data_IF_009148816802
#
_entry.id   IF_009148816802
#
_cell.length_a   1.000
_cell.length_b   1.000
_cell.length_c   1.000
_cell.angle_alpha   90.00
_cell.angle_beta   90.00
_cell.angle_gamma   90.00
#
_symmetry.space_group_name_H-M   'P 1'
#
loop_
_entity.id
_entity.type
_entity.pdbx_description
1 polymer ?
#
# COMPACT_ATOMS: atom_id res chain seq x y z
N UNK A 1 -9.53 0.17 18.85
CA UNK A 1 -9.86 1.55 18.31
C UNK A 1 -9.82 0.85 16.69
N UNK A 2 -10.86 0.84 16.07
CA UNK A 2 -10.58 0.90 14.57
C UNK A 2 -9.43 1.69 14.38
N UNK A 3 -8.36 1.30 12.58
CA UNK A 3 -7.75 2.52 12.29
C UNK A 3 -7.52 3.32 11.76
N UNK A 4 -8.99 4.22 11.39
CA UNK A 4 -9.03 5.22 11.36
C UNK A 4 -9.56 6.30 12.45
N UNK A 5 -9.13 5.95 13.47
CA UNK A 5 -8.54 6.66 14.80
C UNK A 5 -7.24 7.08 15.01
N UNK A 6 -6.21 6.30 14.47
CA UNK A 6 -5.10 6.75 14.31
C UNK A 6 -4.75 7.87 13.30
N UNK A 7 -4.62 9.24 13.66
CA UNK A 7 -4.62 10.45 12.94
C UNK A 7 -3.04 10.90 12.55
N UNK A 8 -1.99 10.38 13.38
CA UNK A 8 -0.46 10.60 12.68
C UNK A 8 0.18 9.26 12.86
N UNK A 9 1.39 9.33 12.78
CA UNK A 9 2.14 8.60 12.72
C UNK A 9 3.09 8.87 14.19
N UNK A 10 2.87 9.86 14.91
CA UNK A 10 3.63 10.14 16.01
C UNK A 10 2.31 9.44 17.21
N UNK A 11 1.38 9.20 16.58
CA UNK A 11 0.51 8.66 17.68
C UNK A 11 0.55 7.31 18.04
N UNK A 12 0.40 6.52 16.55
CA UNK A 12 0.90 5.53 16.86
C UNK A 12 2.46 4.70 17.27
N UNK A 13 3.25 5.55 16.54
CA UNK A 13 4.80 5.09 16.88
C UNK A 13 4.81 5.13 18.85
N UNK A 14 4.07 6.07 19.41
CA UNK A 14 3.59 6.51 20.72
C UNK A 14 3.70 4.75 21.73
N UNK A 15 2.17 4.68 21.30
CA UNK A 15 1.32 3.60 21.74
C UNK A 15 1.84 2.28 21.22
N UNK A 16 2.52 2.13 20.25
CA UNK A 16 3.53 1.28 20.12
C UNK A 16 5.18 0.58 20.23
N UNK A 17 5.34 1.70 20.30
CA UNK A 17 6.89 1.75 21.07
C UNK A 17 7.95 1.72 19.22
N UNK A 18 6.67 1.83 18.25
CA UNK A 18 7.82 1.97 17.09
C UNK A 18 8.41 3.83 16.41
N UNK A 19 9.92 3.22 16.27
CA UNK A 19 11.16 3.95 16.00
C UNK A 19 10.54 4.30 14.65
N UNK A 20 11.00 5.51 14.84
CA UNK A 20 10.69 6.35 13.36
C UNK A 20 12.03 6.75 12.69
N UNK A 21 12.33 6.54 11.63
CA UNK A 21 13.30 6.61 10.06
C UNK A 21 12.38 7.72 9.08
N UNK A 22 13.33 8.79 8.43
CA UNK A 22 12.90 8.80 7.32
C UNK A 22 14.07 8.47 6.52
N UNK A 23 14.31 8.01 5.28
CA UNK A 23 15.27 7.27 3.94
C UNK A 23 15.13 6.83 3.25
N UNK A 24 15.69 7.14 2.34
CA UNK A 24 15.38 6.15 0.76
C UNK A 24 15.64 4.83 0.88
N UNK A 25 14.59 4.04 0.95
CA UNK A 25 14.80 2.41 0.73
C UNK A 25 14.22 2.08 -0.57
N UNK A 26 13.51 2.94 -1.47
CA UNK A 26 13.29 2.39 -3.21
C UNK A 26 14.55 2.21 -3.71
N UNK A 27 14.67 1.33 -4.50
CA UNK A 27 15.56 1.46 -5.64
C UNK A 27 14.67 1.15 -7.20
N UNK A 28 14.58 2.15 -7.51
CA UNK A 28 13.93 1.97 -8.71
C UNK A 28 13.88 0.93 -9.56
N UNK A 29 13.13 -0.24 -9.77
CA UNK A 29 13.34 -1.58 -10.50
C UNK A 29 12.78 -1.30 -11.81
N UNK A 30 13.14 -1.07 -12.98
CA UNK A 30 12.21 -0.94 -14.10
C UNK A 30 11.32 -1.58 -14.13
N UNK A 31 9.70 -1.27 -14.76
CA UNK A 31 8.83 -1.35 -15.56
C UNK A 31 8.28 -1.29 -16.60
N UNK A 32 8.15 -2.12 -17.20
CA UNK A 32 7.72 -1.48 -19.08
C UNK A 32 6.17 -1.47 -18.37
N UNK A 33 5.94 0.00 -18.50
CA UNK A 33 4.07 0.49 -18.63
C UNK A 33 3.71 0.02 -19.87
N UNK A 34 2.82 -0.24 -20.03
CA UNK A 34 2.25 -0.64 -21.47
C UNK A 34 1.26 0.58 -21.90
N UNK A 35 1.71 0.74 -23.24
CA UNK A 35 0.75 1.31 -23.82
C UNK A 35 -0.80 1.55 -24.03
N UNK A 36 -1.18 0.58 -23.49
CA UNK A 36 -2.54 0.27 -23.82
C UNK A 36 -2.98 0.98 -22.28
N UNK A 37 -2.37 0.83 -21.16
CA UNK A 37 -2.67 1.47 -19.87
C UNK A 37 -2.04 3.10 -19.92
N UNK A 38 -1.53 3.69 -20.37
CA UNK A 38 -1.02 5.08 -20.49
C UNK A 38 -2.43 5.66 -21.41
N UNK A 39 -2.53 5.11 -22.62
CA UNK A 39 -3.71 5.57 -23.12
C UNK A 39 -5.12 5.43 -22.08
N UNK A 40 -5.68 4.47 -21.33
CA UNK A 40 -6.89 4.28 -20.40
C UNK A 40 -6.30 5.18 -19.41
N UNK A 41 -5.53 5.72 -18.98
CA UNK A 41 -5.29 6.85 -17.78
C UNK A 41 -5.59 8.13 -18.32
N UNK A 42 -4.77 8.18 -19.48
CA UNK A 42 -4.98 9.42 -20.65
C UNK A 42 -6.36 9.93 -20.83
N UNK A 43 -7.10 9.09 -21.24
CA UNK A 43 -8.43 9.08 -21.03
C UNK A 43 -9.42 9.66 -20.11
N UNK A 44 -9.08 8.63 -18.78
CA UNK A 44 -9.52 9.30 -17.53
C UNK A 44 -9.31 10.54 -17.45
N UNK A 45 -8.12 11.02 -17.52
CA UNK A 45 -7.78 12.50 -16.84
C UNK A 45 -8.34 13.29 -17.69
N UNK A 46 -8.60 12.91 -18.98
CA UNK A 46 -9.38 13.98 -20.05
C UNK A 46 -10.94 14.30 -20.05
N UNK A 47 -11.37 12.99 -19.54
CA UNK A 47 -13.05 12.61 -20.14
C UNK A 47 -13.58 12.37 -18.82
N UNK A 48 -12.70 11.80 -17.40
CA UNK A 48 -13.03 10.93 -16.28
C UNK A 48 -13.34 12.21 -15.24
N UNK A 49 -14.25 11.56 -14.52
CA UNK A 49 -14.72 11.97 -13.27
C UNK A 49 -13.99 11.10 -12.26
N UNK A 50 -12.42 11.44 -11.81
CA UNK A 50 -11.75 9.93 -10.77
C UNK A 50 -11.45 10.99 -9.72
N UNK A 51 -11.42 11.89 -9.17
CA UNK A 51 -11.08 13.03 -7.73
C UNK A 51 -11.84 13.07 -7.33
N UNK A 52 -13.54 12.98 -7.77
CA UNK A 52 -14.52 13.52 -6.56
C UNK A 52 -14.85 13.00 -5.39
N UNK A 53 -13.94 11.54 -5.28
CA UNK A 53 -13.96 10.92 -3.88
C UNK A 53 -12.83 10.15 -3.70
N UNK A 54 -12.52 9.71 -2.52
CA UNK A 54 -11.49 8.69 -2.41
C UNK A 54 -11.77 7.51 -2.94
N UNK A 55 -13.15 6.86 -2.99
CA UNK A 55 -13.76 5.40 -4.18
C UNK A 55 -13.32 6.06 -5.20
N UNK A 56 -13.58 7.03 -6.04
CA UNK A 56 -13.43 7.21 -7.06
C UNK A 56 -11.82 7.23 -7.43
N UNK A 57 -11.15 8.20 -6.65
CA UNK A 57 -9.13 7.89 -6.82
C UNK A 57 -9.14 6.50 -6.50
N UNK A 58 -9.35 5.43 -5.75
CA UNK A 58 -9.21 4.45 -5.28
C UNK A 58 -9.71 3.89 -6.89
N UNK A 59 -10.42 3.69 -7.50
CA UNK A 59 -11.08 2.95 -8.67
C UNK A 59 -10.22 3.18 -9.97
N UNK A 60 -9.63 4.57 -10.25
CA UNK A 60 -10.01 4.98 -11.22
C UNK A 60 -8.25 4.97 -11.54
N UNK A 61 -7.27 5.27 -10.36
CA UNK A 61 -6.09 6.19 -10.39
C UNK A 61 -5.10 4.63 -9.55
N UNK A 62 -5.76 4.33 -8.25
CA UNK A 62 -4.93 3.89 -7.35
C UNK A 62 -4.54 2.19 -7.79
N UNK A 63 -6.04 1.51 -7.70
CA UNK A 63 -6.37 -0.21 -7.85
C UNK A 63 -5.61 -0.38 -9.54
N UNK A 64 -5.88 0.72 -10.29
CA UNK A 64 -5.57 0.12 -12.42
C UNK A 64 -3.83 0.68 -12.02
N UNK A 65 -2.93 0.87 -11.25
CA UNK A 65 -1.66 0.91 -11.14
C UNK A 65 -1.18 -0.18 -10.30
N UNK A 66 -1.85 -0.30 -9.02
CA UNK A 66 -1.09 -1.76 -8.52
C UNK A 66 -1.64 -2.75 -9.39
N UNK A 67 -2.69 -2.60 -9.60
CA UNK A 67 -3.01 -4.07 -10.19
C UNK A 67 -2.58 -4.33 -11.79
N UNK A 68 -2.18 -3.32 -12.50
CA UNK A 68 -0.87 -3.61 -13.67
C UNK A 68 0.55 -3.91 -12.90
N UNK A 69 1.12 -3.92 -12.13
CA UNK A 69 2.18 -4.35 -11.66
C UNK A 69 1.63 -5.59 -10.58
N UNK A 70 0.62 -5.94 -10.34
CA UNK A 70 0.27 -6.83 -9.43
C UNK A 70 0.25 -8.52 -10.65
N UNK A 71 0.08 -7.80 -12.24
CA UNK A 71 -0.21 -9.04 -13.12
C UNK A 71 1.20 -9.81 -13.20
N UNK A 72 2.28 -8.85 -13.48
CA UNK A 72 3.56 -9.46 -13.04
C UNK A 72 3.73 -10.50 -11.47
N UNK A 73 3.44 -10.51 -10.87
CA UNK A 73 3.02 -11.69 -9.37
C UNK A 73 2.17 -12.00 -9.16
N UNK A 74 1.38 -12.29 -10.00
CA UNK A 74 0.04 -13.19 -9.88
C UNK A 74 -0.20 -14.29 -8.99
N UNK A 75 1.09 -15.26 -9.65
CA UNK A 75 1.20 -16.64 -9.41
C UNK A 75 1.55 -16.71 -7.67
N UNK A 76 2.22 -15.43 -7.23
CA UNK A 76 2.47 -15.60 -6.11
C UNK A 76 1.23 -15.09 -4.64
N UNK A 77 0.64 -14.06 -5.39
CA UNK A 77 -0.25 -13.25 -4.60
C UNK A 77 -1.59 -12.82 -5.36
N UNK A 78 -2.14 -12.61 -4.03
CA UNK A 78 -3.57 -11.81 -4.10
C UNK A 78 -3.92 -10.58 -3.70
N UNK A 79 -4.41 -9.54 -4.27
CA UNK A 79 -4.36 -8.02 -4.64
C UNK A 79 -5.76 -8.06 -3.65
N UNK A 80 -6.39 -7.90 -2.45
CA UNK A 80 -7.60 -7.83 -1.90
C UNK A 80 -7.95 -6.34 -1.66
N UNK A 81 -9.29 -6.07 -2.15
CA UNK A 81 -9.80 -4.91 -1.89
C UNK A 81 -10.82 -4.74 -0.91
N UNK A 82 -10.84 -3.62 -0.03
CA UNK A 82 -11.73 -3.69 0.94
C UNK A 82 -11.73 -4.66 2.09
N UNK A 83 -10.85 -5.41 2.07
CA UNK A 83 -10.77 -6.62 2.92
C UNK A 83 -10.92 -6.45 4.92
N UNK A 84 -11.81 -6.93 5.60
CA UNK A 84 -11.45 -6.59 6.94
C UNK A 84 -10.24 -7.54 7.31
N UNK A 85 -9.80 -6.57 8.18
CA UNK A 85 -8.54 -7.06 8.57
C UNK A 85 -8.37 -6.80 10.26
N UNK A 86 -8.74 -7.85 11.00
CA UNK A 86 -8.57 -7.66 12.55
C UNK A 86 -7.55 -8.56 13.43
N UNK A 87 -6.88 -7.42 14.22
CA UNK A 87 -6.21 -8.33 15.25
C UNK A 87 -6.54 -8.89 16.63
N UNK A 88 -7.13 -7.41 17.11
CA UNK A 88 -7.90 -6.92 18.03
C UNK A 88 -8.65 -5.59 18.11
N UNK A 89 -9.47 -5.99 19.48
CA UNK A 89 -10.24 -4.03 19.18
C UNK A 89 -9.60 -2.89 18.85
N UNK A 90 -8.30 -2.71 19.25
CA UNK A 90 -7.72 -1.92 19.20
C UNK A 90 -7.03 -1.36 17.16
N UNK A 91 -6.95 -2.72 17.11
CA UNK A 91 -6.49 -2.36 15.74
C UNK A 91 -7.31 -3.76 14.94
N UNK A 92 -8.30 -2.94 14.38
CA UNK A 92 -9.24 -3.40 13.60
C UNK A 92 -9.63 -2.42 12.55
N UNK A 93 -10.16 -3.13 11.11
CA UNK A 93 -10.92 -2.07 10.24
C UNK A 93 -10.49 -2.49 9.24
N UNK A 94 -11.06 -1.75 7.76
CA UNK A 94 -10.84 -2.24 6.23
C UNK A 94 -9.72 -1.65 5.78
N UNK A 95 -8.79 -1.84 5.69
CA UNK A 95 -7.93 -1.11 4.35
C UNK A 95 -8.11 -1.66 2.89
N UNK A 96 -7.99 -0.17 1.95
CA UNK A 96 -8.48 0.27 1.14
C UNK A 96 -7.67 -1.40 0.02
N UNK A 97 -6.42 -1.52 0.14
CA UNK A 97 -5.94 -2.70 -0.59
C UNK A 97 -4.77 -3.39 0.23
N UNK A 98 -4.98 -4.93 0.11
CA UNK A 98 -3.87 -5.61 1.30
C UNK A 98 -3.63 -6.61 0.00
N UNK A 99 -1.94 -6.80 -0.36
CA UNK A 99 -1.31 -7.76 -0.91
C UNK A 99 -1.10 -8.66 0.05
N UNK A 100 -1.68 -10.09 -0.23
CA UNK A 100 -1.21 -11.19 0.11
C UNK A 100 -0.87 -12.66 -0.49
N UNK A 101 -0.34 -13.68 0.65
CA UNK A 101 0.33 -14.44 -0.43
C UNK A 101 -1.11 -15.21 -0.90
N UNK A 102 -0.62 -15.90 -2.39
CA UNK A 102 -1.78 -16.51 -3.24
C UNK A 102 -1.76 -17.57 -2.08
N UNK A 103 -3.43 -18.04 -1.53
CA UNK A 103 -3.57 -19.25 -0.94
C UNK A 103 -3.38 -20.44 -1.66
N UNK A 104 -3.19 -21.64 -1.44
CA UNK A 104 -3.08 -23.17 -2.37
C UNK A 104 -4.48 -23.46 -2.45
N UNK A 105 -5.41 -23.03 -1.40
CA UNK A 105 -6.74 -23.58 -1.64
C UNK A 105 -7.53 -22.55 -2.57
N UNK A 106 -6.76 -21.84 -3.29
CA UNK A 106 -7.63 -20.95 -4.17
C UNK A 106 -7.90 -19.56 -3.87
N UNK A 107 -8.43 -19.14 -4.73
CA UNK A 107 -8.72 -17.12 -4.67
C UNK A 107 -9.58 -16.72 -4.22
N UNK A 108 -10.41 -17.51 -3.24
CA UNK A 108 -11.50 -16.79 -2.41
C UNK A 108 -10.94 -17.26 -1.09
N UNK A 109 -9.80 -17.63 -0.54
CA UNK A 109 -9.41 -17.64 0.64
C UNK A 109 -8.43 -16.65 0.97
N UNK A 110 -8.34 -15.44 2.10
CA UNK A 110 -7.71 -14.57 2.60
C UNK A 110 -6.67 -15.09 3.47
N UNK A 111 -5.53 -15.42 2.42
CA UNK A 111 -4.38 -16.26 3.77
C UNK A 111 -3.19 -15.20 4.05
N UNK A 112 -2.66 -15.63 5.15
CA UNK A 112 -1.44 -15.05 5.41
C UNK A 112 -0.40 -15.66 4.62
N UNK A 113 1.17 -15.04 4.79
CA UNK A 113 1.08 -13.51 5.19
C UNK A 113 0.83 -12.33 4.28
N UNK A 114 0.25 -11.59 5.03
CA UNK A 114 -0.43 -10.18 4.31
C UNK A 114 1.63 -9.39 3.92
N UNK A 115 1.60 -8.96 3.00
CA UNK A 115 2.51 -7.55 2.69
C UNK A 115 2.84 -6.48 2.57
N UNK A 116 1.96 -5.66 1.82
CA UNK A 116 1.38 -4.81 1.33
C UNK A 116 0.02 -3.98 1.73
N UNK A 117 0.30 -2.84 2.54
CA UNK A 117 -1.32 -2.18 2.84
C UNK A 117 -1.22 -0.51 1.96
N UNK A 118 -2.35 -0.54 1.61
CA UNK A 118 -2.35 0.55 0.70
C UNK A 118 -3.90 1.53 1.59
N UNK A 119 -3.52 2.60 1.73
CA UNK A 119 -4.58 3.79 2.06
C UNK A 119 -4.68 4.60 1.35
N UNK A 120 -5.79 5.05 0.68
CA UNK A 120 -6.14 6.29 -0.29
C UNK A 120 -6.20 6.97 1.07
N UNK A 121 -6.20 8.53 0.48
CA UNK A 121 -6.54 9.84 1.00
C UNK A 121 -7.39 10.65 -0.08
N UNK A 122 -8.21 11.48 -0.16
CA UNK A 122 -8.57 12.54 -0.79
C UNK A 122 -7.48 13.34 -0.28
N UNK A 123 -6.86 14.85 -1.23
CA UNK A 123 -6.40 16.31 -1.28
C UNK A 123 -4.99 15.70 -0.25
N UNK A 124 -4.63 16.52 1.06
CA UNK A 124 -3.57 16.15 0.94
C UNK A 124 -3.42 15.63 3.05
N UNK A 125 -4.34 14.92 2.94
CA UNK A 125 -4.44 14.43 4.46
C UNK A 125 -3.29 13.42 4.42
N UNK A 126 -2.24 12.70 4.12
CA UNK A 126 -1.13 12.23 4.33
C UNK A 126 -0.62 11.73 5.61
N UNK A 127 -0.89 12.46 6.51
CA UNK A 127 -0.50 12.64 8.48
C UNK A 127 -1.76 11.69 8.04
N UNK A 128 -2.74 11.60 8.40
CA UNK A 128 -3.78 11.07 8.49
C UNK A 128 -4.13 9.37 7.78
N UNK A 129 -4.03 9.31 7.02
CA UNK A 129 -3.21 8.15 5.95
C UNK A 129 -2.32 7.74 6.47
N UNK A 130 -1.01 7.58 6.66
CA UNK A 130 0.35 7.46 7.55
C UNK A 130 -0.15 7.19 9.00
N UNK A 131 -1.13 7.35 9.74
CA UNK A 131 -1.32 6.99 10.88
C UNK A 131 -2.38 5.68 11.05
N UNK A 132 -3.33 6.09 10.11
CA UNK A 132 -4.00 4.37 9.83
C UNK A 132 -3.17 3.49 8.83
N UNK A 133 -2.43 3.75 7.85
CA UNK A 133 -1.92 2.96 7.63
C UNK A 133 -0.22 2.36 8.25
N UNK A 134 -0.20 2.81 8.92
CA UNK A 134 0.82 2.30 10.05
C UNK A 134 0.27 1.22 11.11
N UNK A 135 -1.21 1.67 11.42
CA UNK A 135 -1.62 0.73 12.20
C UNK A 135 -1.92 -0.35 11.76
N UNK A 136 -2.53 -0.06 10.81
CA UNK A 136 -2.46 -1.71 9.78
C UNK A 136 -1.42 -2.48 9.53
N UNK A 137 -0.35 -1.86 9.33
CA UNK A 137 0.61 -2.53 9.40
C UNK A 137 1.91 -3.00 10.42
N UNK A 138 0.93 -2.26 11.45
CA UNK A 138 1.77 -3.35 13.09
C UNK A 138 0.61 -4.59 13.09
N UNK A 139 -1.25 -4.16 12.56
CA UNK A 139 -2.05 -5.05 13.43
C UNK A 139 -1.49 -6.54 12.02
N UNK A 140 -0.66 -6.47 10.62
CA UNK A 140 -0.34 -6.95 10.21
C UNK A 140 0.85 -7.78 10.13
N UNK A 141 1.55 -7.11 10.88
CA UNK A 141 2.88 -8.18 11.36
C UNK A 141 2.98 -8.79 12.30
N UNK A 142 1.79 -8.31 13.31
CA UNK A 142 1.21 -9.21 14.36
C UNK A 142 0.10 -10.18 14.14
N UNK A 143 -0.53 -10.22 13.01
CA UNK A 143 -1.32 -11.43 12.49
C UNK A 143 -0.46 -12.06 11.66
N UNK A 144 0.90 -11.97 10.94
CA UNK A 144 1.87 -13.11 10.37
C UNK A 144 2.66 -13.54 11.31
N UNK A 145 3.36 -13.50 12.36
CA UNK A 145 3.86 -13.62 13.66
C UNK A 145 5.25 -13.69 13.13
N UNK A 146 5.85 -12.62 12.29
CA UNK A 146 6.76 -12.73 11.56
C UNK A 146 8.05 -11.50 11.46
N UNK A 147 8.31 -11.48 12.82
CA UNK A 147 8.83 -9.60 12.90
C UNK A 147 9.46 -9.63 12.05
N UNK A 148 10.49 -10.47 11.43
CA UNK A 148 11.49 -10.40 10.64
C UNK A 148 10.77 -9.48 9.65
N UNK A 149 9.69 -10.52 8.67
CA UNK A 149 9.18 -9.55 7.81
C UNK A 149 9.28 -8.04 7.70
N UNK A 150 9.31 -7.99 6.81
CA UNK A 150 9.32 -6.46 6.49
C UNK A 150 7.60 -6.35 5.63
N UNK A 151 6.79 -5.22 6.58
CA UNK A 151 5.76 -5.00 5.90
C UNK A 151 5.79 -3.69 5.10
N UNK A 152 4.96 -3.58 4.19
CA UNK A 152 5.23 -2.33 3.25
C UNK A 152 3.69 -1.60 3.53
N UNK A 153 4.26 -0.08 3.45
CA UNK A 153 3.10 0.78 3.35
C UNK A 153 2.69 1.49 1.75
N UNK A 154 1.60 1.87 1.69
CA UNK A 154 1.50 2.93 0.38
C UNK A 154 0.48 3.86 1.06
N UNK A 155 0.84 5.35 0.87
CA UNK A 155 -0.41 5.75 1.01
C UNK A 155 -0.34 7.09 -0.14
N UNK A 156 -1.34 7.31 -0.79
CA UNK A 156 -1.89 8.20 -2.24
C UNK A 156 -3.29 8.80 -2.24
N UNK A 157 -3.19 9.86 -2.37
CA UNK A 157 -4.40 10.39 -3.22
C UNK A 157 -4.86 10.57 -4.84
N UNK A 158 -3.70 9.35 -5.69
CA UNK A 158 -4.20 8.62 -6.92
C UNK A 158 -2.69 10.21 -7.71
N UNK A 159 -2.85 11.28 -7.60
CA UNK A 159 -1.36 12.13 -7.57
C UNK A 159 -0.11 12.01 -7.31
N UNK A 160 0.00 11.87 -5.75
CA UNK A 160 1.06 11.38 -4.93
C UNK A 160 0.98 10.35 -4.32
N UNK A 161 1.99 9.23 -4.67
CA UNK A 161 2.46 8.57 -4.28
C UNK A 161 3.57 8.33 -3.04
N UNK A 162 3.26 7.97 -1.89
CA UNK A 162 4.32 7.87 -0.63
C UNK A 162 4.38 6.29 -0.10
N UNK A 163 5.71 6.26 0.20
CA UNK A 163 5.98 4.56 0.66
C UNK A 163 6.91 4.41 1.90
N UNK A 164 6.26 3.35 2.80
CA UNK A 164 6.91 3.04 3.96
C UNK A 164 7.00 1.53 4.19
N UNK A 165 8.08 1.07 4.94
CA UNK A 165 8.31 -0.20 5.64
C UNK A 165 8.41 -0.39 7.12
N UNK A 166 7.99 -1.19 7.66
CA UNK A 166 8.04 -1.65 8.76
C UNK A 166 8.53 -3.11 9.39
N UNK A 167 10.02 -2.93 9.81
CA UNK A 167 10.24 -4.39 9.92
C UNK A 167 10.81 -4.21 11.78
N UNK A 168 10.42 -5.18 12.31
CA UNK A 168 10.62 -5.29 13.87
C UNK A 168 9.65 -3.79 14.13
N UNK A 169 10.45 -2.94 14.94
CA UNK A 169 9.82 -1.56 15.70
C UNK A 169 10.84 -0.58 14.86
N UNK A 170 10.78 -0.80 13.82
CA UNK A 170 11.34 0.55 13.23
C UNK A 170 10.18 0.52 11.91
N UNK A 171 9.70 1.55 11.63
CA UNK A 171 8.84 2.05 10.36
C UNK A 171 9.86 2.99 9.70
N UNK A 172 10.51 2.84 8.78
CA UNK A 172 10.93 3.94 7.58
C UNK A 172 9.82 4.53 6.92
N UNK A 173 10.05 5.61 6.46
CA UNK A 173 8.91 6.47 5.80
C UNK A 173 10.30 6.70 4.78
N UNK A 174 10.10 6.60 3.49
CA UNK A 174 10.86 6.91 1.91
C UNK A 174 10.90 8.41 1.66
N UNK A 175 12.22 9.05 1.64
CA UNK A 175 12.10 10.74 1.62
C UNK A 175 11.65 10.93 0.08
N UNK A 176 11.67 10.29 -0.98
CA UNK A 176 10.98 10.56 -2.55
C UNK A 176 9.41 10.20 -2.59
N UNK A 177 9.06 11.20 -2.78
CA UNK A 177 7.70 10.83 -3.52
C UNK A 177 7.40 10.58 -5.14
N UNK A 178 6.55 9.87 -5.38
CA UNK A 178 6.36 9.41 -6.60
C UNK A 178 5.17 9.99 -6.88
N UNK A 179 4.75 10.80 -8.45
CA UNK A 179 3.59 11.08 -8.99
C UNK A 179 3.35 10.49 -10.15
N UNK A 180 1.96 10.24 -10.30
CA UNK A 180 1.31 9.88 -11.20
C UNK A 180 1.53 10.74 -13.10
N UNK A 181 2.18 11.69 -12.59
CA UNK A 181 2.86 12.71 -13.57
C UNK A 181 4.32 11.80 -14.62
N UNK A 182 4.56 11.22 -13.47
CA UNK A 182 6.11 9.81 -13.92
C UNK A 182 5.88 8.86 -13.88
N UNK A 183 5.33 8.22 -14.32
CA UNK A 183 4.62 7.09 -14.77
C UNK A 183 5.73 5.99 -14.89
N UNK A 184 6.85 5.93 -15.35
CA UNK A 184 8.25 5.25 -15.52
C UNK A 184 8.45 4.88 -13.93
N UNK A 185 8.58 5.73 -13.21
CA UNK A 185 9.63 6.32 -12.16
C UNK A 185 8.51 5.58 -10.90
N UNK A 186 7.20 6.00 -10.85
CA UNK A 186 5.88 5.05 -9.88
C UNK A 186 6.08 3.70 -10.19
N UNK A 187 5.92 3.66 -11.32
CA UNK A 187 5.27 1.83 -11.90
C UNK A 187 6.99 0.96 -11.29
N UNK A 188 8.29 1.49 -11.40
CA UNK A 188 9.32 1.38 -11.05
C UNK A 188 9.78 1.15 -9.68
N UNK A 189 8.81 2.37 -8.67
CA UNK A 189 8.72 2.25 -7.43
C UNK A 189 7.97 1.10 -6.72
N UNK A 190 6.66 1.00 -7.21
CA UNK A 190 5.58 0.04 -6.86
C UNK A 190 6.35 -1.15 -7.12
N UNK A 191 6.61 -1.11 -8.43
CA UNK A 191 7.32 -3.00 -8.62
C UNK A 191 8.22 -3.16 -8.21
N UNK A 192 9.27 -2.25 -7.37
CA UNK A 192 10.29 -2.94 -6.19
C UNK A 192 9.68 -2.87 -5.13
N UNK A 193 8.60 -2.81 -4.75
CA UNK A 193 7.92 -3.01 -3.41
C UNK A 193 7.52 -4.32 -3.75
N UNK A 194 6.52 -4.71 -4.36
CA UNK A 194 6.44 -6.42 -5.09
C UNK A 194 7.82 -7.11 -4.71
N UNK A 195 8.53 -6.92 -5.67
CA UNK A 195 9.55 -7.94 -5.76
C UNK A 195 10.28 -8.16 -4.52
N UNK A 196 10.22 -6.84 -3.36
CA UNK A 196 10.42 -7.13 -2.24
C UNK A 196 9.87 -8.40 -1.34
N UNK A 197 8.29 -7.64 -1.78
CA UNK A 197 7.60 -9.10 -1.08
C UNK A 197 8.03 -10.63 -1.88
N UNK A 198 8.13 -10.47 -2.68
CA UNK A 198 8.38 -11.52 -3.50
C UNK A 198 9.49 -12.50 -2.75
N UNK A 199 10.78 -11.65 -2.57
CA UNK A 199 12.05 -12.02 -1.83
C UNK A 199 11.86 -12.79 -0.43
N UNK A 200 10.32 -12.43 0.48
CA UNK A 200 10.55 -12.97 1.59
C UNK A 200 9.13 -14.44 1.64
N UNK A 201 9.03 -14.89 0.38
CA UNK A 201 7.96 -15.60 0.18
C UNK A 201 9.17 -17.18 0.14
#
# INVERSE_FOLDING_TARGET
MPFSNYKSISAVAKEFQINYLRDNFIVETEFAVSDIFRNELELIFNEGVFDNSEIAICENIIYPVLKEVWKTYRSNFLLWSHQTLIYNENLSGIPDYILAKRSTLGTVVFDKPYFILVEAKKESAFDEGWGQCLAEMIAVQRLNNEPEQTIFGIVSNGAMWQFGNLKLEMFTQNKVFYTIQDLDRLFAAVNYVFRQCELQL
#
